data_IF_421909040635
#
_entry.id   IF_421909040635
#
_cell.length_a   1.000
_cell.length_b   1.000
_cell.length_c   1.000
_cell.angle_alpha   90.00
_cell.angle_beta   90.00
_cell.angle_gamma   90.00
#
_symmetry.space_group_name_H-M   'P 1'
#
loop_
_entity.id
_entity.type
_entity.pdbx_description
1 polymer ?
#
# COMPACT_ATOMS: atom_id res chain seq x y z
N UNK A 1 -22.15 -26.05 12.95
CA UNK A 1 -21.23 -24.81 13.45
C UNK A 1 -20.67 -23.92 12.97
N UNK A 2 -20.72 -22.90 12.15
CA UNK A 2 -19.44 -22.37 11.33
C UNK A 2 -18.67 -21.62 12.44
N UNK A 3 -17.35 -22.35 12.60
CA UNK A 3 -15.95 -21.72 13.47
C UNK A 3 -15.75 -19.86 13.17
N UNK A 4 -15.87 -19.27 13.62
CA UNK A 4 -15.20 -18.16 13.55
C UNK A 4 -13.95 -17.85 12.92
N UNK A 5 -13.52 -17.00 11.75
CA UNK A 5 -12.28 -17.46 10.97
C UNK A 5 -11.15 -17.20 12.01
N UNK A 6 -10.24 -17.94 11.62
CA UNK A 6 -9.27 -18.09 12.36
C UNK A 6 -8.49 -16.46 12.61
N UNK A 7 -8.42 -15.55 11.70
CA UNK A 7 -7.11 -14.46 12.08
C UNK A 7 -8.25 -13.67 13.00
N UNK A 8 -9.70 -13.39 12.52
CA UNK A 8 -10.88 -12.57 13.24
C UNK A 8 -10.81 -13.18 15.25
N UNK A 9 -10.31 -14.82 14.99
CA UNK A 9 -10.31 -14.85 16.41
C UNK A 9 -8.92 -14.51 17.18
N UNK A 10 -7.77 -14.71 16.03
CA UNK A 10 -6.25 -13.78 17.09
C UNK A 10 -6.23 -12.29 16.80
N UNK A 11 -7.29 -11.35 16.57
CA UNK A 11 -7.40 -10.28 16.28
C UNK A 11 -7.74 -9.56 17.72
N UNK A 12 -8.70 -11.08 18.50
CA UNK A 12 -10.09 -10.58 19.49
C UNK A 12 -9.07 -11.33 20.45
N UNK A 13 -7.48 -11.40 20.47
CA UNK A 13 -7.09 -12.22 21.53
C UNK A 13 -5.56 -12.00 21.92
N UNK A 14 -5.06 -10.85 20.51
CA UNK A 14 -4.01 -10.29 20.63
C UNK A 14 -4.15 -9.05 19.60
N UNK A 15 -3.07 -7.98 19.81
CA UNK A 15 -2.73 -6.92 18.92
C UNK A 15 -2.48 -7.27 17.48
N UNK A 16 -2.59 -8.44 17.39
CA UNK A 16 -1.83 -9.14 15.97
C UNK A 16 -2.82 -8.95 14.67
N UNK A 17 -2.61 -8.46 14.09
CA UNK A 17 -3.56 -7.95 12.25
C UNK A 17 -2.75 -9.08 11.32
N UNK A 18 -3.76 -8.99 10.44
CA UNK A 18 -3.50 -9.38 9.21
C UNK A 18 -3.64 -8.83 8.06
N UNK A 19 -2.78 -8.68 7.18
CA UNK A 19 -2.34 -8.50 5.82
C UNK A 19 -2.60 -8.99 5.01
N UNK A 20 -3.27 -9.13 3.69
CA UNK A 20 -2.98 -10.01 2.18
C UNK A 20 -1.73 -9.57 1.77
N UNK A 21 -0.85 -10.25 1.01
CA UNK A 21 0.32 -9.68 -0.08
C UNK A 21 0.12 -9.90 -1.47
N UNK A 22 0.03 -9.03 -1.96
CA UNK A 22 -0.59 -9.09 -4.09
C UNK A 22 -1.43 -9.90 -3.86
N UNK A 23 -2.77 -9.66 -3.44
CA UNK A 23 -3.78 -10.56 -3.79
C UNK A 23 -4.26 -10.75 -5.00
N UNK A 24 -5.11 -11.48 -5.98
CA UNK A 24 -6.27 -11.48 -7.00
C UNK A 24 -7.13 -10.76 -5.92
N UNK A 25 -8.24 -10.44 -7.22
CA UNK A 25 -9.88 -9.74 -6.74
C UNK A 25 -10.39 -11.04 -5.88
N UNK A 26 -10.28 -12.10 -6.01
CA UNK A 26 -10.91 -12.95 -5.35
C UNK A 26 -10.60 -13.52 -4.26
N UNK A 27 -9.17 -13.68 -4.11
CA UNK A 27 -8.29 -13.34 -2.76
C UNK A 27 -8.57 -12.45 -1.74
N UNK A 28 -8.28 -11.19 -2.41
CA UNK A 28 -9.12 -10.21 -1.54
C UNK A 28 -10.14 -10.40 -0.82
N UNK A 29 -11.06 -11.00 -1.57
CA UNK A 29 -12.18 -10.88 -0.84
C UNK A 29 -12.30 -12.30 0.16
N UNK A 30 -12.01 -13.11 -0.19
CA UNK A 30 -11.47 -14.02 0.69
C UNK A 30 -10.92 -13.78 1.80
N UNK A 31 -9.62 -12.83 1.92
CA UNK A 31 -8.74 -12.55 3.02
C UNK A 31 -9.60 -11.91 3.82
N UNK A 32 -10.54 -10.88 3.36
CA UNK A 32 -11.22 -9.62 3.89
C UNK A 32 -12.42 -10.59 5.07
N UNK A 33 -13.42 -11.53 4.35
CA UNK A 33 -13.72 -12.16 4.78
C UNK A 33 -13.18 -13.44 6.00
N UNK A 34 -12.06 -13.80 6.12
CA UNK A 34 -11.37 -14.19 7.28
C UNK A 34 -10.54 -13.15 7.95
N UNK A 35 -10.77 -11.93 8.09
CA UNK A 35 -10.61 -10.93 9.33
C UNK A 35 -9.41 -10.21 8.74
N UNK A 36 -8.67 -10.18 7.28
CA UNK A 36 -7.84 -9.54 6.18
C UNK A 36 -8.34 -8.04 6.92
N UNK A 37 -7.63 -7.63 7.73
CA UNK A 37 -7.75 -5.52 7.84
C UNK A 37 -6.51 -5.38 7.47
N UNK A 38 -5.92 -5.55 6.12
CA UNK A 38 -5.10 -4.43 4.78
C UNK A 38 -4.81 -5.38 4.19
N UNK A 39 -3.71 -4.68 2.85
CA UNK A 39 -3.19 -5.20 2.03
C UNK A 39 -1.93 -4.63 1.54
N UNK A 40 -0.94 -5.56 0.73
CA UNK A 40 0.16 -4.77 0.45
C UNK A 40 0.25 -5.47 -0.99
N UNK A 41 1.19 -4.28 -1.94
CA UNK A 41 1.01 -4.34 -3.31
C UNK A 41 2.26 -4.17 -3.17
N UNK A 42 3.36 -5.07 -4.43
CA UNK A 42 4.93 -5.07 -4.55
C UNK A 42 4.65 -4.19 -5.71
N UNK A 43 5.92 -3.49 -6.33
CA UNK A 43 6.44 -2.93 -7.73
C UNK A 43 5.72 -4.69 -8.72
N UNK A 44 5.82 -6.04 -8.39
CA UNK A 44 5.89 -6.76 -9.23
C UNK A 44 4.29 -7.49 -9.32
N UNK A 45 3.57 -7.21 -8.85
CA UNK A 45 2.21 -7.42 -8.55
C UNK A 45 1.12 -7.26 -9.98
N UNK A 46 1.49 -5.95 -10.96
CA UNK A 46 1.10 -6.30 -12.33
C UNK A 46 1.55 -7.41 -12.82
N UNK A 47 2.99 -7.55 -13.22
CA UNK A 47 3.61 -8.91 -13.64
C UNK A 47 2.97 -10.05 -13.00
N UNK A 48 2.93 -10.10 -11.83
CA UNK A 48 2.21 -11.49 -11.36
C UNK A 48 0.33 -12.12 -11.61
N UNK A 49 -0.26 -10.74 -11.76
CA UNK A 49 -1.44 -10.50 -11.96
C UNK A 49 -1.49 -10.46 -14.12
N UNK A 50 -0.41 -10.43 -14.57
CA UNK A 50 -0.66 -10.40 -15.96
C UNK A 50 -0.32 -12.09 -16.57
N UNK A 51 0.46 -12.49 -15.48
CA UNK A 51 0.73 -13.87 -15.34
C UNK A 51 -0.17 -15.46 -15.18
N UNK A 52 -1.09 -14.42 -14.18
CA UNK A 52 -1.96 -15.24 -13.28
C UNK A 52 -3.67 -15.59 -14.31
N UNK A 53 -3.92 -16.93 -14.65
CA UNK A 53 -5.00 -17.49 -14.97
C UNK A 53 -5.89 -17.29 -15.17
N UNK A 54 -6.44 -16.42 -13.72
CA UNK A 54 -8.06 -15.64 -13.91
C UNK A 54 -7.92 -14.04 -13.52
N UNK A 55 -6.48 -13.48 -13.75
CA UNK A 55 -6.53 -12.15 -13.57
C UNK A 55 -5.93 -11.47 -15.11
N UNK A 56 -5.24 -12.38 -15.74
CA UNK A 56 -4.77 -12.11 -16.98
C UNK A 56 -5.31 -11.01 -17.94
N UNK A 57 -6.22 -11.84 -18.55
CA UNK A 57 -7.37 -10.56 -19.47
C UNK A 57 -7.66 -9.59 -18.81
N UNK A 58 -8.04 -9.60 -17.78
CA UNK A 58 -8.54 -8.41 -17.18
C UNK A 58 -7.22 -7.53 -17.17
N UNK A 59 -5.81 -8.00 -15.99
CA UNK A 59 -4.71 -7.15 -16.59
C UNK A 59 -4.08 -6.59 -17.72
N UNK A 60 -4.63 -7.34 -19.07
CA UNK A 60 -4.07 -7.29 -20.33
C UNK A 60 -5.27 -5.70 -20.73
N UNK A 61 -6.55 -5.74 -20.26
CA UNK A 61 -7.39 -4.49 -20.84
C UNK A 61 -6.89 -3.41 -19.64
N UNK A 62 -6.52 -3.36 -18.68
CA UNK A 62 -5.74 -1.95 -17.90
C UNK A 62 -4.27 -1.61 -18.40
N UNK A 63 -3.65 -2.34 -18.87
CA UNK A 63 -1.74 -2.51 -19.24
C UNK A 63 -2.68 -1.38 -20.64
N UNK A 64 -3.52 -2.11 -21.83
CA UNK A 64 -3.76 -1.32 -22.76
C UNK A 64 -4.44 -0.30 -23.10
N UNK A 65 -4.98 0.13 -21.61
CA UNK A 65 -5.28 1.40 -21.29
C UNK A 65 -4.27 2.37 -20.83
N UNK A 66 -3.06 1.96 -19.83
CA UNK A 66 -2.13 2.70 -19.51
C UNK A 66 -1.30 2.75 -20.70
N UNK A 67 -1.15 2.13 -22.14
CA UNK A 67 -0.39 2.75 -23.07
C UNK A 67 -1.04 3.47 -23.69
N UNK A 68 -2.06 3.88 -23.70
CA UNK A 68 -3.33 4.90 -24.66
C UNK A 68 -2.91 6.12 -24.08
N UNK A 69 -2.35 5.98 -22.14
CA UNK A 69 -2.85 7.12 -21.72
C UNK A 69 -0.99 8.17 -22.01
N UNK A 70 0.03 7.16 -21.99
CA UNK A 70 1.41 7.94 -22.36
C UNK A 70 2.02 6.62 -22.97
N UNK A 71 3.51 7.75 -23.60
CA UNK A 71 4.44 7.07 -24.80
C UNK A 71 5.66 6.79 -23.75
N UNK A 72 5.71 6.72 -22.44
CA UNK A 72 7.06 6.68 -21.83
C UNK A 72 6.43 5.20 -21.15
N UNK A 73 7.59 4.33 -21.13
CA UNK A 73 7.36 3.11 -20.18
C UNK A 73 7.85 2.87 -18.70
N UNK A 74 8.04 3.99 -18.63
CA UNK A 74 8.40 3.91 -16.30
C UNK A 74 6.29 4.36 -16.38
N UNK A 75 5.99 5.68 -16.95
CA UNK A 75 5.19 6.43 -16.53
C UNK A 75 3.77 5.64 -16.78
N UNK A 76 3.61 4.73 -18.06
CA UNK A 76 2.86 3.28 -18.07
C UNK A 76 3.14 2.51 -17.19
N UNK A 77 3.73 2.07 -16.60
CA UNK A 77 3.97 0.82 -15.66
C UNK A 77 3.94 1.45 -14.44
N UNK A 78 3.38 2.73 -14.34
CA UNK A 78 3.48 3.21 -13.17
C UNK A 78 1.70 3.55 -12.99
N UNK A 79 0.90 3.96 -14.10
CA UNK A 79 -0.27 4.43 -14.37
C UNK A 79 -0.86 2.51 -14.67
N UNK A 80 -0.50 1.29 -14.99
CA UNK A 80 -0.74 0.46 -14.92
C UNK A 80 -1.13 -0.40 -13.44
N UNK A 81 -0.28 -0.17 -13.00
CA UNK A 81 -0.31 -0.75 -11.05
C UNK A 81 -1.18 0.19 -10.46
N UNK A 82 -1.11 1.99 -10.79
CA UNK A 82 -2.22 2.15 -9.92
C UNK A 82 -3.80 1.86 -10.79
N UNK A 83 -3.95 0.90 -11.93
CA UNK A 83 -5.32 0.51 -12.54
C UNK A 83 -5.52 -0.80 -11.92
N UNK A 84 -4.40 -1.20 -11.46
CA UNK A 84 -4.49 -2.62 -10.76
C UNK A 84 -4.71 -2.85 -9.48
N UNK A 85 -4.27 -1.88 -8.98
CA UNK A 85 -4.46 -1.84 -7.20
C UNK A 85 -6.32 -1.05 -6.94
N UNK A 86 -6.33 0.31 -7.51
CA UNK A 86 -7.45 0.60 -7.74
C UNK A 86 -9.17 -0.23 -7.21
N UNK A 87 -9.20 -1.26 -7.91
CA UNK A 87 -9.99 -2.52 -7.44
C UNK A 87 -9.98 -2.99 -6.44
N UNK A 88 -8.53 -3.33 -5.64
CA UNK A 88 -8.40 -3.77 -4.69
C UNK A 88 -8.66 -3.03 -3.67
N UNK A 89 -8.08 -1.73 -3.42
CA UNK A 89 -8.48 -0.29 -2.66
C UNK A 89 -9.75 -0.52 -2.21
N UNK A 90 -10.44 -0.96 -3.35
CA UNK A 90 -12.38 -0.75 -3.20
C UNK A 90 -13.26 -1.96 -2.69
N UNK A 91 -12.66 -2.84 -2.49
CA UNK A 91 -12.67 -3.69 -1.87
C UNK A 91 -12.41 -3.67 -0.23
N UNK A 92 -11.01 -3.24 -0.17
CA UNK A 92 -10.92 -2.94 1.34
C UNK A 92 -11.53 -1.64 2.06
N UNK A 93 -12.49 -0.58 1.30
CA UNK A 93 -12.76 0.83 1.60
C UNK A 93 -13.85 0.24 2.59
N UNK A 94 -14.65 -0.83 2.51
CA UNK A 94 -15.75 -1.21 3.52
C UNK A 94 -15.23 -1.19 4.86
N UNK A 95 -14.03 -1.90 4.94
CA UNK A 95 -13.21 -1.95 6.31
C UNK A 95 -12.59 -0.54 6.66
N UNK A 96 -11.92 -0.12 5.90
CA UNK A 96 -11.61 1.42 5.96
C UNK A 96 -13.07 2.48 6.38
N UNK A 97 -13.85 2.45 6.37
CA UNK A 97 -15.36 3.45 6.41
C UNK A 97 -15.81 2.94 7.85
N UNK A 98 -15.92 1.05 8.16
CA UNK A 98 -16.32 0.69 9.09
C UNK A 98 -15.22 0.99 11.03
N UNK A 99 -13.83 1.31 10.55
CA UNK A 99 -13.09 1.45 11.26
C UNK A 99 -12.47 3.05 11.06
N UNK A 100 -13.24 3.96 10.59
CA UNK A 100 -13.18 5.36 11.15
C UNK A 100 -11.74 5.39 10.46
N UNK A 101 -11.07 5.08 9.34
CA UNK A 101 -9.92 4.70 8.87
C UNK A 101 -8.42 3.87 9.62
N UNK A 102 -8.83 3.46 10.41
CA UNK A 102 -7.93 2.74 11.70
C UNK A 102 -7.22 1.37 10.49
N UNK A 103 -7.95 0.87 9.95
CA UNK A 103 -7.82 -0.35 9.48
C UNK A 103 -8.12 -0.39 7.77
N UNK A 104 -8.27 -1.45 6.67
CA UNK A 104 -8.63 -1.16 5.16
C UNK A 104 -7.42 -0.04 4.68
N UNK A 105 -6.05 -0.82 4.82
CA UNK A 105 -5.68 -0.08 3.60
C UNK A 105 -5.09 -0.66 2.98
N UNK A 106 -4.74 0.05 1.63
CA UNK A 106 -4.17 -1.08 0.76
C UNK A 106 -2.42 -0.08 -0.14
N UNK A 107 -1.65 -0.70 0.55
CA UNK A 107 -0.67 -0.38 0.71
C UNK A 107 0.21 -0.44 -1.01
N UNK A 108 1.06 0.58 -1.48
CA UNK A 108 0.92 0.61 -2.78
C UNK A 108 2.82 0.87 -2.99
N UNK A 109 3.72 0.53 -3.56
CA UNK A 109 5.06 0.94 -3.70
C UNK A 109 5.26 1.64 -5.09
N UNK A 110 6.13 2.87 -5.15
CA UNK A 110 6.31 3.46 -6.39
C UNK A 110 7.42 2.91 -7.14
N UNK A 111 8.19 3.76 -8.07
CA UNK A 111 9.66 3.15 -8.63
C UNK A 111 10.73 2.45 -7.83
N UNK A 112 10.41 1.32 -8.22
CA UNK A 112 11.71 0.38 -7.62
C UNK A 112 12.90 0.51 -7.88
N UNK A 113 13.26 1.63 -9.02
CA UNK A 113 14.59 1.65 -9.62
C UNK A 113 15.12 3.12 -9.42
N UNK A 114 14.21 4.16 -9.10
CA UNK A 114 14.83 5.34 -9.02
C UNK A 114 14.29 5.58 -7.55
N UNK A 115 14.30 4.79 -6.70
CA UNK A 115 14.11 4.53 -5.32
C UNK A 115 15.37 5.39 -3.99
N UNK A 116 16.38 5.54 -5.09
CA UNK A 116 17.53 6.46 -4.55
C UNK A 116 17.59 8.41 -4.72
N UNK A 117 16.17 8.53 -5.26
CA UNK A 117 15.85 10.06 -5.90
C UNK A 117 14.48 10.13 -4.19
N UNK A 118 15.00 10.75 -3.40
CA UNK A 118 13.69 11.32 -2.58
C UNK A 118 12.44 11.84 -2.92
N UNK A 119 12.65 12.81 -4.28
CA UNK A 119 11.39 13.54 -5.13
C UNK A 119 11.01 12.49 -6.24
N UNK A 120 11.16 11.54 -6.80
CA UNK A 120 10.89 10.35 -7.30
C UNK A 120 9.91 9.94 -6.45
N UNK A 121 10.83 9.70 -5.02
CA UNK A 121 9.03 8.87 -3.62
C UNK A 121 7.77 9.67 -3.53
N UNK A 122 8.34 10.64 -3.69
CA UNK A 122 7.50 11.81 -2.70
C UNK A 122 6.38 12.10 -4.15
N UNK A 123 6.80 11.95 -5.30
CA UNK A 123 6.50 12.56 -5.93
C UNK A 123 4.81 10.58 -6.67
N UNK A 124 5.66 9.75 -6.68
CA UNK A 124 4.62 8.55 -6.63
C UNK A 124 3.76 8.40 -5.64
N UNK A 125 4.47 8.76 -4.08
CA UNK A 125 3.26 9.18 -3.57
C UNK A 125 2.21 9.51 -3.26
N UNK A 126 2.19 11.09 -3.68
CA UNK A 126 1.31 11.84 -4.07
C UNK A 126 0.34 11.13 -5.19
N UNK A 127 0.87 10.68 -6.09
CA UNK A 127 0.13 9.80 -7.52
C UNK A 127 -0.53 9.12 -6.69
N UNK A 128 0.00 7.91 -6.10
CA UNK A 128 -0.46 6.95 -5.78
C UNK A 128 -1.42 7.46 -4.50
N UNK A 129 -1.76 8.01 -3.63
CA UNK A 129 -2.12 8.51 -2.96
C UNK A 129 -3.20 8.70 -3.13
N UNK A 130 -3.78 9.53 -4.61
CA UNK A 130 -5.01 9.71 -5.60
C UNK A 130 -5.87 8.71 -5.82
N UNK A 131 -5.04 7.52 -6.02
CA UNK A 131 -6.39 6.31 -5.98
C UNK A 131 -7.47 5.71 -5.20
N UNK A 132 -7.24 6.26 -3.36
CA UNK A 132 -8.55 6.04 -2.96
C UNK A 132 -7.75 6.81 -1.55
N UNK A 133 -8.99 7.07 -0.51
CA UNK A 133 -8.55 7.49 0.72
C UNK A 133 -8.15 6.22 1.34
N UNK A 134 -8.32 5.08 1.11
CA UNK A 134 -7.43 3.95 2.07
C UNK A 134 -6.01 3.58 1.51
N UNK A 135 -5.49 4.26 0.70
CA UNK A 135 -4.48 4.04 0.02
C UNK A 135 -2.78 4.44 1.12
N UNK A 136 -1.92 3.74 1.49
CA UNK A 136 -1.01 4.00 2.38
C UNK A 136 0.15 3.45 1.15
N UNK A 137 0.64 4.73 1.38
CA UNK A 137 1.81 4.54 0.73
C UNK A 137 3.07 3.65 0.84
N UNK A 138 3.93 2.52 0.16
CA UNK A 138 4.78 1.87 0.44
C UNK A 138 6.12 2.62 0.31
N UNK A 139 6.79 2.61 1.04
CA UNK A 139 8.36 3.23 0.78
C UNK A 139 9.54 2.74 1.57
N UNK A 140 10.51 2.58 1.02
CA UNK A 140 11.56 2.02 1.34
C UNK A 140 12.15 2.66 2.71
N UNK A 141 12.83 2.19 3.53
CA UNK A 141 13.39 2.67 4.89
C UNK A 141 15.33 3.07 4.21
N UNK A 142 15.45 4.10 3.21
CA UNK A 142 16.78 4.23 2.97
C UNK A 142 16.60 5.90 3.57
N UNK A 143 17.78 6.42 3.10
CA UNK A 143 18.25 7.87 3.34
C UNK A 143 17.33 8.76 2.48
N UNK A 144 16.61 8.41 1.68
CA UNK A 144 16.26 8.61 0.17
C UNK A 144 14.82 8.48 0.78
N UNK A 145 14.58 7.52 1.06
CA UNK A 145 12.88 6.83 2.02
C UNK A 145 12.67 7.64 3.27
N UNK A 146 13.32 8.02 4.05
CA UNK A 146 13.53 8.71 5.19
C UNK A 146 13.01 10.10 5.27
N UNK A 147 13.17 10.95 4.12
CA UNK A 147 12.82 12.25 3.74
C UNK A 147 12.12 12.03 3.03
N UNK A 148 11.46 11.38 2.28
CA UNK A 148 10.22 11.13 1.80
C UNK A 148 8.96 11.02 2.59
N UNK A 149 9.43 9.83 3.90
CA UNK A 149 8.25 9.44 4.81
C UNK A 149 7.96 10.50 5.36
N UNK A 150 9.25 11.97 6.16
CA UNK A 150 8.99 13.37 6.78
C UNK A 150 7.85 13.97 5.94
N UNK A 151 8.11 14.25 4.62
CA UNK A 151 6.68 14.44 4.04
C UNK A 151 5.39 14.03 3.85
N UNK A 152 5.38 13.09 3.33
CA UNK A 152 4.11 12.10 4.41
C UNK A 152 3.89 12.60 5.46
N UNK A 153 4.17 12.23 6.55
CA UNK A 153 3.95 12.64 7.47
C UNK A 153 3.36 13.74 8.13
N UNK A 154 4.40 14.89 7.30
CA UNK A 154 3.94 16.50 7.18
C UNK A 154 2.79 16.66 6.71
N UNK A 155 2.05 15.48 5.43
CA UNK A 155 1.12 15.75 4.82
C UNK A 155 -0.03 14.96 5.36
N UNK A 156 0.32 14.47 6.67
CA UNK A 156 -0.79 13.25 7.23
C UNK A 156 -1.44 12.23 6.25
N UNK A 157 -0.57 11.80 5.14
CA UNK A 157 -0.34 10.44 4.08
C UNK A 157 -0.42 9.54 5.15
N UNK A 158 -1.02 8.26 5.01
CA UNK A 158 -0.51 6.62 6.00
C UNK A 158 0.43 6.44 4.54
N UNK A 159 1.30 5.92 5.51
CA UNK A 159 2.81 5.43 5.08
C UNK A 159 3.04 3.86 5.65
N UNK A 160 3.80 2.68 4.98
CA UNK A 160 4.07 1.83 5.39
C UNK A 160 5.62 1.88 4.88
N UNK A 161 6.52 1.83 5.97
CA UNK A 161 8.03 2.09 5.89
C UNK A 161 8.01 0.37 5.86
N UNK A 162 9.04 0.02 4.56
CA UNK A 162 9.35 -1.69 4.38
C UNK A 162 10.88 -1.02 4.32
N UNK A 163 11.73 -2.34 4.22
CA UNK A 163 12.79 -2.63 3.56
C UNK A 163 13.49 -2.65 5.05
N UNK A 164 12.97 -2.61 6.14
CA UNK A 164 13.74 -2.63 7.48
C UNK A 164 14.08 -3.95 7.97
N UNK A 165 15.53 -4.05 7.82
CA UNK A 165 16.48 -5.20 8.06
C UNK A 165 17.07 -5.08 9.28
N UNK A 166 17.23 -3.68 10.27
CA UNK A 166 17.80 -3.49 11.18
C UNK A 166 16.81 -3.31 12.31
N UNK A 167 17.38 -3.20 13.60
CA UNK A 167 16.51 -2.56 14.85
C UNK A 167 16.89 -0.91 14.48
N UNK A 168 18.26 -0.41 14.14
CA UNK A 168 18.75 0.91 14.26
C UNK A 168 17.98 1.54 12.72
N UNK A 169 17.23 1.27 12.14
CA UNK A 169 16.58 1.50 11.14
C UNK A 169 15.28 1.57 11.46
N UNK A 170 14.69 0.83 12.32
CA UNK A 170 13.46 0.92 12.81
C UNK A 170 13.16 1.84 13.93
N UNK A 171 14.45 1.68 15.14
CA UNK A 171 13.61 2.93 15.71
C UNK A 171 14.07 4.70 15.55
N UNK A 172 15.11 4.23 14.26
CA UNK A 172 15.17 5.56 13.33
C UNK A 172 14.03 6.47 12.72
N UNK A 173 13.15 5.60 11.92
CA UNK A 173 11.87 5.71 11.52
C UNK A 173 10.79 5.91 12.86
N UNK A 174 10.92 5.18 13.58
CA UNK A 174 9.98 5.47 15.10
C UNK A 174 10.20 6.74 15.65
N UNK A 175 11.30 7.76 15.46
CA UNK A 175 11.68 8.35 16.43
C UNK A 175 11.28 9.28 15.47
N UNK A 176 12.02 9.59 14.14
CA UNK A 176 11.48 10.38 13.33
C UNK A 176 10.10 10.81 13.13
N UNK A 177 8.81 9.50 13.04
CA UNK A 177 7.55 10.04 12.88
C UNK A 177 6.89 10.66 14.52
N UNK A 178 7.60 9.81 15.58
CA UNK A 178 7.27 10.87 16.85
C UNK A 178 7.18 12.29 16.83
N UNK A 179 9.01 12.44 16.26
CA UNK A 179 9.67 14.02 16.02
C UNK A 179 8.39 15.06 15.38
N UNK A 180 8.02 14.38 14.33
CA UNK A 180 7.21 14.80 13.20
C UNK A 180 6.25 15.39 13.76
N UNK A 181 5.30 13.99 14.22
CA UNK A 181 4.37 13.68 15.17
C UNK A 181 3.63 15.15 16.08
N UNK A 182 4.65 15.27 16.75
CA UNK A 182 4.97 16.27 17.79
C UNK A 182 5.10 17.29 17.19
N UNK A 183 5.62 17.94 16.45
CA UNK A 183 6.14 19.05 16.02
C UNK A 183 4.44 19.42 14.48
N UNK A 184 4.08 18.74 14.30
CA UNK A 184 3.06 18.91 13.28
C UNK A 184 1.62 18.82 13.61
N UNK A 185 1.15 17.80 14.53
CA UNK A 185 -0.10 17.53 15.36
C UNK A 185 -0.43 16.46 14.72
N UNK A 186 0.12 16.04 13.72
CA UNK A 186 -0.40 14.95 12.51
C UNK A 186 -0.36 13.62 13.11
N UNK A 187 -0.58 12.48 12.78
CA UNK A 187 -0.37 11.68 12.98
C UNK A 187 -1.15 10.04 11.66
N UNK A 188 -0.32 10.20 10.37
CA UNK A 188 -1.07 9.08 9.76
C UNK A 188 -0.91 7.90 9.97
N UNK A 189 -1.77 7.15 9.91
CA UNK A 189 -1.32 5.68 10.05
C UNK A 189 0.15 5.19 9.97
N UNK A 190 0.61 4.34 10.29
CA UNK A 190 1.72 4.28 10.20
C UNK A 190 2.22 2.88 10.72
#
# INVERSE_FOLDING_TARGET
MNKEPYFLRVMKQSPTEFWINNPTRRQADLAIANGATGCTNNPSYTQKMLDHPDEGEYALKFLDEAVQETDDDWECAEVFQRKMVKPIAEKFMPVFEKTDGERGHVSIQGDPINEDDPEVIIRDAFANRKISPNICCKIPTTSSGLKAMEVMIEENIPINATEIFGVSQMVTICEKYLEISKRTGKRPAF
#
